data_IF_260630740130
#
_entry.id   IF_260630740130
#
_cell.length_a   1.000
_cell.length_b   1.000
_cell.length_c   1.000
_cell.angle_alpha   90.00
_cell.angle_beta   90.00
_cell.angle_gamma   90.00
#
_symmetry.space_group_name_H-M   'P 1'
#
loop_
_entity.id
_entity.type
_entity.pdbx_description
1 polymer ?
#
# COMPACT_ATOMS: atom_id res chain seq x y z
N UNK A 1 9.78 -17.12 -7.75
CA UNK A 1 10.11 -17.25 -6.14
C UNK A 1 8.51 -17.77 -5.62
N UNK A 2 8.77 -18.47 -4.53
CA UNK A 2 7.82 -18.78 -3.87
C UNK A 2 6.57 -17.54 -3.03
N UNK A 3 5.97 -17.58 -2.65
CA UNK A 3 4.53 -16.83 -1.80
C UNK A 3 5.46 -16.24 -0.41
N UNK A 4 6.26 -16.87 0.47
CA UNK A 4 7.03 -16.38 1.19
C UNK A 4 8.62 -15.44 0.84
N UNK A 5 9.01 -16.22 -0.36
CA UNK A 5 10.08 -15.28 -0.91
C UNK A 5 9.53 -13.97 -1.37
N UNK A 6 8.41 -13.63 -1.78
CA UNK A 6 7.65 -12.29 -2.69
C UNK A 6 7.50 -11.45 -0.61
N UNK A 7 7.25 -12.12 0.13
CA UNK A 7 6.77 -11.34 1.36
C UNK A 7 7.58 -11.04 1.85
N UNK A 8 9.02 -11.68 2.02
CA UNK A 8 10.37 -11.46 2.34
C UNK A 8 11.32 -10.61 1.24
N UNK A 9 11.14 -10.23 0.60
CA UNK A 9 11.33 -9.25 -0.76
C UNK A 9 10.34 -8.09 -0.77
N UNK A 10 9.31 -8.12 -0.28
CA UNK A 10 8.02 -7.05 0.03
C UNK A 10 8.48 -6.45 1.24
N UNK A 11 8.75 -7.09 2.40
CA UNK A 11 9.19 -6.33 3.42
C UNK A 11 10.46 -6.17 3.09
N UNK A 12 11.49 -5.97 2.86
CA UNK A 12 12.74 -5.65 2.91
C UNK A 12 13.09 -4.18 1.60
N UNK A 13 11.89 -4.25 1.12
CA UNK A 13 11.31 -3.45 0.13
C UNK A 13 11.04 -2.19 0.93
N UNK A 14 9.72 -2.39 1.70
CA UNK A 14 9.32 -1.32 2.72
C UNK A 14 10.31 -1.13 3.39
N UNK A 15 11.00 -1.80 4.09
CA UNK A 15 12.34 -1.21 5.22
C UNK A 15 13.04 -0.61 4.72
N UNK A 16 13.22 -0.66 3.30
CA UNK A 16 14.48 -0.18 2.40
C UNK A 16 13.56 1.69 1.84
N UNK A 17 12.41 1.94 1.59
CA UNK A 17 11.99 2.90 1.34
C UNK A 17 11.26 3.65 2.51
N UNK A 18 11.08 3.11 3.63
CA UNK A 18 11.18 3.68 5.17
C UNK A 18 12.38 4.68 5.28
N UNK A 19 13.31 3.68 5.30
CA UNK A 19 14.64 4.64 5.61
C UNK A 19 15.29 5.53 4.64
N UNK A 20 14.96 5.05 3.14
CA UNK A 20 14.90 6.24 2.39
C UNK A 20 14.56 7.45 2.34
N UNK A 21 13.16 7.42 2.86
CA UNK A 21 12.31 8.53 2.75
C UNK A 21 12.68 9.19 4.33
N UNK A 22 12.97 8.53 5.15
CA UNK A 22 13.57 9.22 7.01
C UNK A 22 15.03 10.11 5.98
N UNK A 23 15.64 9.14 5.52
CA UNK A 23 17.30 9.74 5.09
C UNK A 23 16.66 11.23 4.41
N UNK A 24 15.90 11.16 2.94
CA UNK A 24 15.71 11.83 2.31
C UNK A 24 15.23 13.31 3.09
N UNK A 25 14.42 13.49 3.74
CA UNK A 25 13.82 14.18 4.94
C UNK A 25 14.73 14.86 6.00
N UNK A 26 15.66 14.26 6.15
CA UNK A 26 17.07 14.50 7.02
C UNK A 26 17.75 15.38 5.71
N UNK A 27 18.14 14.92 5.01
CA UNK A 27 18.89 15.97 3.83
C UNK A 27 18.29 16.81 3.49
N UNK A 28 16.76 16.87 2.83
CA UNK A 28 16.40 18.30 2.57
C UNK A 28 16.27 19.21 4.09
N UNK A 29 16.41 18.89 5.24
CA UNK A 29 16.45 19.87 6.50
C UNK A 29 17.94 20.66 6.63
N UNK A 30 19.10 19.81 6.18
CA UNK A 30 20.41 20.20 6.19
C UNK A 30 20.30 21.19 4.83
N UNK A 31 20.13 20.71 3.69
CA UNK A 31 20.35 21.44 2.14
C UNK A 31 19.15 23.03 2.26
N UNK A 32 17.96 22.72 3.12
CA UNK A 32 17.34 24.02 2.61
C UNK A 32 17.51 24.78 3.39
N UNK A 33 17.98 24.61 4.62
CA UNK A 33 18.89 25.64 5.64
C UNK A 33 19.44 26.52 4.77
N UNK A 34 20.41 26.10 4.32
CA UNK A 34 21.83 26.80 3.59
C UNK A 34 20.85 27.72 2.47
N UNK A 35 19.63 27.29 1.89
CA UNK A 35 19.15 28.08 0.62
C UNK A 35 18.37 29.32 1.29
N UNK A 36 18.19 29.43 2.68
CA UNK A 36 17.04 29.98 3.33
C UNK A 36 17.49 31.47 3.27
N UNK A 37 18.20 32.10 2.09
CA UNK A 37 18.31 33.17 1.78
C UNK A 37 17.21 33.75 0.27
N UNK A 38 15.84 32.60 0.53
CA UNK A 38 14.95 33.54 -0.46
C UNK A 38 14.08 32.85 0.22
N UNK A 39 13.28 33.86 0.04
CA UNK A 39 11.58 34.09 0.37
C UNK A 39 10.66 32.78 -0.04
N UNK A 40 10.86 32.02 -0.66
CA UNK A 40 10.42 30.82 -1.56
C UNK A 40 10.35 29.55 -1.39
N UNK A 41 9.25 29.12 -0.85
CA UNK A 41 8.71 27.38 -0.52
C UNK A 41 9.32 26.65 -1.32
N UNK A 42 10.61 26.20 -0.83
CA UNK A 42 11.50 25.13 -1.58
C UNK A 42 10.85 24.07 -1.47
N UNK A 43 10.66 23.57 -2.83
CA UNK A 43 9.97 22.13 -3.35
C UNK A 43 11.43 20.86 -3.12
N UNK A 44 10.78 20.38 -2.20
CA UNK A 44 11.86 19.22 -1.74
C UNK A 44 12.21 17.65 -2.95
N UNK A 45 10.92 17.60 -4.08
CA UNK A 45 11.34 16.72 -4.93
C UNK A 45 12.19 17.49 -5.32
N UNK A 46 12.26 18.92 -5.93
CA UNK A 46 13.72 19.65 -6.90
C UNK A 46 14.91 19.67 -6.00
N UNK A 47 14.84 20.21 -4.99
CA UNK A 47 15.88 20.25 -4.45
C UNK A 47 16.61 18.77 -4.38
N UNK A 48 15.81 17.39 -3.86
CA UNK A 48 16.39 16.00 -4.05
C UNK A 48 17.04 15.79 -5.32
N UNK A 49 16.42 16.32 -6.15
CA UNK A 49 16.91 16.01 -8.06
C UNK A 49 18.37 16.96 -8.18
N UNK A 50 18.44 18.09 -7.61
CA UNK A 50 19.48 19.15 -7.85
C UNK A 50 20.39 18.19 -6.98
N UNK A 51 20.29 17.61 -5.68
CA UNK A 51 21.17 16.83 -5.06
C UNK A 51 22.20 15.87 -5.43
N UNK A 52 21.29 15.02 -5.91
CA UNK A 52 21.44 13.87 -6.89
C UNK A 52 22.59 13.72 -8.11
N UNK A 53 21.90 15.18 -9.00
CA UNK A 53 22.75 15.86 -9.78
C UNK A 53 23.95 16.32 -9.49
N UNK A 54 24.25 16.87 -8.59
CA UNK A 54 25.78 17.44 -8.17
C UNK A 54 26.35 15.98 -7.74
N UNK A 55 25.95 14.95 -6.98
CA UNK A 55 26.13 13.90 -6.39
C UNK A 55 27.36 12.74 -7.85
N UNK A 56 26.55 13.24 -8.82
CA UNK A 56 26.60 11.91 -9.96
C UNK A 56 28.14 12.87 -10.47
N UNK A 57 27.84 13.92 -10.54
CA UNK A 57 28.72 14.83 -11.56
C UNK A 57 30.05 15.07 -10.52
N UNK A 58 29.96 15.02 -9.30
CA UNK A 58 31.43 14.91 -8.29
C UNK A 58 31.88 13.30 -8.69
N UNK A 59 31.06 12.28 -8.26
CA UNK A 59 31.18 11.17 -8.60
C UNK A 59 31.61 10.79 -10.37
N UNK A 60 31.12 11.37 -11.08
CA UNK A 60 31.93 10.58 -12.83
C UNK A 60 33.45 11.66 -12.77
N UNK A 61 33.50 13.10 -12.26
CA UNK A 61 34.31 13.30 -12.08
C UNK A 61 35.69 12.94 -11.64
N UNK A 62 35.31 12.60 -10.10
CA UNK A 62 36.41 11.48 -9.36
C UNK A 62 36.81 10.46 -10.20
N UNK A 63 36.03 9.74 -10.93
CA UNK A 63 36.34 8.79 -11.76
C UNK A 63 37.21 8.91 -12.39
N UNK A 64 36.98 9.52 -13.64
CA UNK A 64 37.32 10.22 -14.43
C UNK A 64 39.14 10.61 -14.10
N UNK A 65 38.99 11.40 -13.19
CA UNK A 65 40.24 12.09 -12.99
C UNK A 65 41.16 11.16 -11.92
N UNK A 66 40.57 10.11 -11.29
CA UNK A 66 40.96 9.44 -10.18
C UNK A 66 41.48 10.02 -9.22
N UNK A 67 40.88 11.15 -8.40
CA UNK A 67 40.82 12.28 -7.73
C UNK A 67 40.35 11.77 -6.18
N UNK A 68 41.19 12.47 -5.05
CA UNK A 68 40.39 12.28 -3.76
C UNK A 68 39.11 13.14 -3.51
N UNK A 69 38.15 12.83 -3.06
CA UNK A 69 36.57 13.82 -2.99
C UNK A 69 37.04 15.12 -2.93
N UNK A 70 38.07 15.48 -2.07
CA UNK A 70 38.46 16.76 -1.29
C UNK A 70 39.22 17.29 -2.25
N UNK A 71 39.75 16.45 -3.55
CA UNK A 71 40.60 17.49 -4.37
C UNK A 71 39.34 17.49 -5.33
N UNK A 72 38.41 16.92 -5.67
CA UNK A 72 37.43 17.01 -6.48
C UNK A 72 36.26 17.82 -6.59
N UNK A 73 36.13 17.78 -4.86
CA UNK A 73 35.07 19.43 -4.35
C UNK A 73 35.87 20.83 -4.44
N UNK A 74 37.28 20.53 -4.42
CA UNK A 74 38.24 22.19 -4.86
C UNK A 74 38.28 22.06 -6.28
N UNK A 75 38.05 21.32 -7.42
CA UNK A 75 38.05 21.45 -8.61
C UNK A 75 36.86 22.05 -9.04
N UNK A 76 35.43 21.70 -8.58
CA UNK A 76 34.73 21.83 -8.70
C UNK A 76 33.84 22.75 -7.79
N UNK A 77 34.76 23.77 -7.41
CA UNK A 77 33.94 25.02 -6.23
C UNK A 77 32.96 25.60 -6.94
N UNK A 78 33.20 26.03 -8.13
CA UNK A 78 32.53 27.25 -8.47
C UNK A 78 31.30 26.78 -9.60
N UNK A 79 31.15 25.12 -9.72
CA UNK A 79 30.16 24.51 -9.80
C UNK A 79 29.63 23.81 -9.17
N UNK A 80 29.10 23.92 -8.04
CA UNK A 80 28.69 22.88 -7.20
C UNK A 80 27.82 24.07 -5.95
N UNK A 81 26.47 24.21 -5.74
CA UNK A 81 25.70 25.02 -4.85
C UNK A 81 25.53 23.99 -3.77
N UNK A 82 25.42 22.91 -3.43
CA UNK A 82 24.68 21.83 -2.51
C UNK A 82 25.87 21.20 -1.72
N UNK A 83 26.86 20.70 -2.91
CA UNK A 83 27.67 19.78 -1.81
C UNK A 83 28.64 20.11 -1.93
N UNK A 84 29.03 20.69 -0.94
CA UNK A 84 30.86 21.56 -0.82
C UNK A 84 31.63 21.38 0.24
N UNK A 85 31.10 20.32 0.86
CA UNK A 85 31.79 19.38 2.05
C UNK A 85 32.11 17.88 1.79
N UNK A 86 33.28 16.98 2.15
CA UNK A 86 33.12 15.84 2.10
C UNK A 86 32.00 15.04 3.04
N UNK A 87 31.54 15.64 3.56
CA UNK A 87 30.54 15.10 5.21
C UNK A 87 29.04 15.14 3.97
N UNK A 88 28.64 16.09 3.40
CA UNK A 88 27.68 16.28 2.72
C UNK A 88 27.29 15.40 1.95
N UNK A 89 28.92 15.26 0.67
CA UNK A 89 28.79 13.88 -0.18
C UNK A 89 28.95 12.62 0.64
N UNK A 90 29.07 12.11 1.22
CA UNK A 90 29.35 11.01 2.07
C UNK A 90 27.78 10.47 2.53
N UNK A 91 27.13 11.75 2.84
CA UNK A 91 25.54 11.78 2.98
C UNK A 91 24.28 11.34 2.11
N UNK A 92 24.71 12.17 1.14
CA UNK A 92 24.66 11.89 -0.34
C UNK A 92 24.69 10.49 -0.89
N UNK A 93 25.81 10.16 -0.98
CA UNK A 93 26.63 8.77 -1.22
C UNK A 93 25.40 7.38 -0.56
N UNK A 94 25.38 7.70 0.86
CA UNK A 94 24.33 7.36 1.64
C UNK A 94 22.81 6.93 1.16
N UNK A 95 22.48 8.07 1.01
CA UNK A 95 21.27 7.76 0.43
C UNK A 95 21.03 7.16 -0.75
N UNK A 96 21.87 7.63 -2.02
CA UNK A 96 21.40 6.73 -3.61
C UNK A 96 21.94 5.67 -2.91
N UNK A 97 22.69 4.90 -2.17
CA UNK A 97 22.45 3.36 -1.93
C UNK A 97 21.06 3.18 -1.57
N UNK A 98 20.69 3.68 -0.84
CA UNK A 98 19.34 3.73 -0.50
C UNK A 98 17.92 3.35 -1.45
N UNK A 99 17.98 4.56 -2.22
CA UNK A 99 17.62 4.41 -3.70
C UNK A 99 18.05 3.44 -4.63
N UNK A 100 19.34 2.82 -4.71
CA UNK A 100 19.49 1.67 -5.36
C UNK A 100 19.06 0.37 -4.97
N UNK A 101 19.24 0.21 -3.58
CA UNK A 101 18.23 -0.84 -2.88
C UNK A 101 17.06 -0.73 -3.42
N UNK A 102 16.20 -0.09 -2.87
CA UNK A 102 14.97 0.42 -4.01
C UNK A 102 14.74 -0.29 -4.97
N UNK A 103 15.10 0.07 -6.17
CA UNK A 103 14.96 0.07 -7.58
C UNK A 103 15.40 -1.32 -7.54
N UNK A 104 15.95 -1.97 -6.73
CA UNK A 104 17.03 -3.75 -7.24
C UNK A 104 15.73 -4.36 -6.70
N UNK A 105 15.01 -4.42 -5.50
CA UNK A 105 13.98 -5.10 -4.52
C UNK A 105 12.69 -4.98 -5.63
N UNK A 106 12.62 -3.61 -6.29
CA UNK A 106 11.32 -3.10 -7.58
C UNK A 106 11.34 -4.23 -8.30
N UNK A 107 12.56 -4.26 -8.92
CA UNK A 107 12.96 -4.76 -10.20
C UNK A 107 12.78 -6.56 -9.85
N UNK A 108 13.14 -6.98 -8.63
CA UNK A 108 13.76 -8.25 -8.42
C UNK A 108 11.19 -8.95 -8.35
N UNK A 109 11.22 -8.20 -7.69
CA UNK A 109 9.68 -8.79 -7.03
C UNK A 109 8.53 -8.14 -8.70
N UNK A 110 9.09 -7.70 -9.61
CA UNK A 110 8.45 -6.91 -10.56
C UNK A 110 8.40 -8.53 -11.82
N UNK A 111 9.84 -8.82 -11.64
CA UNK A 111 10.02 -9.97 -12.50
C UNK A 111 9.64 -11.73 -12.16
N UNK A 112 9.44 -11.98 -10.44
CA UNK A 112 9.08 -12.49 -9.65
C UNK A 112 7.22 -12.86 -9.94
N UNK A 113 6.47 -11.43 -10.31
CA UNK A 113 4.97 -11.08 -10.21
C UNK A 113 4.95 -11.64 -12.11
N UNK A 114 6.07 -11.05 -12.83
CA UNK A 114 5.50 -11.26 -14.38
C UNK A 114 5.30 -12.54 -14.10
N UNK A 115 6.07 -13.48 -13.75
CA UNK A 115 5.95 -15.22 -13.53
C UNK A 115 4.55 -15.67 -13.15
N UNK A 116 4.03 -15.28 -12.24
CA UNK A 116 2.79 -15.86 -11.62
C UNK A 116 2.05 -15.56 -12.58
N UNK A 117 0.76 -16.67 -12.59
CA UNK A 117 -0.42 -16.84 -13.06
C UNK A 117 -1.32 -16.17 -12.82
N UNK A 118 -1.73 -15.76 -11.53
CA UNK A 118 -2.40 -14.71 -11.07
C UNK A 118 -2.65 -13.41 -11.77
N UNK A 119 -1.14 -13.03 -11.48
CA UNK A 119 -0.88 -11.84 -12.44
C UNK A 119 -0.92 -11.56 -14.00
N UNK A 120 -0.49 -12.68 -14.18
CA UNK A 120 -0.20 -12.81 -15.82
C UNK A 120 -2.13 -12.90 -16.56
N UNK A 121 -2.62 -13.75 -15.73
CA UNK A 121 -3.93 -14.19 -15.98
C UNK A 121 -5.41 -12.86 -15.38
N UNK A 122 -5.05 -12.63 -14.49
CA UNK A 122 -6.07 -12.23 -13.75
C UNK A 122 -5.78 -10.51 -13.50
N UNK A 123 -4.66 -10.31 -12.77
CA UNK A 123 -4.36 -8.76 -12.14
C UNK A 123 -3.38 -7.97 -12.80
N UNK A 124 -3.21 -8.27 -14.30
CA UNK A 124 -2.76 -7.92 -15.78
C UNK A 124 -3.58 -6.71 -16.17
N UNK A 125 -4.50 -7.39 -16.21
CA UNK A 125 -5.93 -6.97 -16.85
C UNK A 125 -6.92 -5.95 -16.35
N UNK A 126 -6.60 -5.91 -14.87
CA UNK A 126 -6.78 -4.70 -13.89
C UNK A 126 -6.52 -3.56 -14.24
N UNK A 127 -6.76 -2.60 -15.18
CA UNK A 127 -6.03 -1.77 -15.28
C UNK A 127 -5.62 -0.35 -14.24
N UNK A 128 -4.29 -0.33 -13.72
CA UNK A 128 -3.64 0.36 -12.35
C UNK A 128 -3.38 -0.32 -11.81
N UNK A 129 -3.14 -1.73 -11.95
CA UNK A 129 -2.79 -2.84 -10.81
C UNK A 129 -1.57 -3.22 -11.30
N UNK A 130 -0.47 -2.35 -11.19
CA UNK A 130 1.15 -3.03 -11.66
C UNK A 130 1.61 -3.89 -10.55
N UNK A 131 2.70 -4.59 -10.84
CA UNK A 131 3.13 -5.89 -10.81
C UNK A 131 3.44 -5.49 -9.18
N UNK A 132 3.74 -4.11 -8.57
CA UNK A 132 4.65 -3.88 -6.79
C UNK A 132 3.19 -4.31 -6.54
N UNK A 133 1.56 -3.84 -6.69
CA UNK A 133 0.69 -3.77 -6.33
C UNK A 133 0.16 -5.60 -5.77
N UNK A 134 0.22 -6.45 -7.41
CA UNK A 134 0.06 -8.15 -7.78
C UNK A 134 0.82 -8.24 -6.64
N UNK A 135 1.76 -8.39 -6.28
CA UNK A 135 2.82 -8.77 -5.16
C UNK A 135 2.30 -8.64 -3.94
N UNK A 136 1.95 -7.58 -3.54
CA UNK A 136 1.05 -7.83 -2.05
C UNK A 136 0.28 -8.43 -2.25
N UNK A 137 -0.60 -8.63 -2.56
CA UNK A 137 -1.86 -9.29 -3.18
C UNK A 137 -1.34 -10.68 -3.15
N UNK A 138 -0.57 -11.16 -3.84
CA UNK A 138 -0.18 -12.39 -3.93
C UNK A 138 0.59 -12.85 -2.84
N UNK A 139 1.12 -12.38 -2.21
CA UNK A 139 2.06 -12.53 -1.02
C UNK A 139 1.25 -12.37 0.25
N UNK A 140 0.33 -11.85 0.60
CA UNK A 140 -0.93 -11.70 1.95
C UNK A 140 -1.75 -12.17 1.43
N UNK A 141 -2.51 -12.58 0.51
CA UNK A 141 -3.79 -13.51 0.10
C UNK A 141 -3.55 -15.03 0.02
N UNK A 142 -4.20 -16.01 0.42
CA UNK A 142 -4.45 -17.12 -0.05
C UNK A 142 -5.54 -18.47 0.20
N UNK A 143 -5.63 -18.52 -0.87
CA UNK A 143 -7.08 -19.02 -2.16
C UNK A 143 -7.59 -20.39 -0.99
N UNK A 144 -6.29 -21.07 -0.57
CA UNK A 144 -6.12 -22.38 0.20
C UNK A 144 -6.72 -21.88 1.92
N UNK A 145 -6.38 -20.65 2.12
CA UNK A 145 -7.04 -20.60 3.65
C UNK A 145 -8.37 -19.85 3.67
N UNK A 146 -8.75 -19.31 2.63
CA UNK A 146 -10.00 -18.88 2.44
C UNK A 146 -11.10 -19.61 1.55
N UNK A 147 -11.75 -20.16 2.11
CA UNK A 147 -12.96 -20.74 1.94
C UNK A 147 -14.29 -20.05 1.53
N UNK A 148 -14.22 -18.66 1.62
CA UNK A 148 -15.28 -17.55 1.31
C UNK A 148 -14.45 -16.35 0.67
N UNK A 149 -15.39 -15.62 0.44
CA UNK A 149 -14.53 -14.48 -0.69
C UNK A 149 -14.19 -13.60 0.49
N UNK A 150 -15.25 -13.64 1.65
CA UNK A 150 -15.05 -12.71 3.17
C UNK A 150 -13.96 -12.47 3.66
N UNK A 151 -13.40 -14.25 3.88
CA UNK A 151 -12.03 -14.37 4.17
C UNK A 151 -10.82 -13.12 3.86
N UNK A 152 -11.41 -13.05 2.20
CA UNK A 152 -10.04 -12.23 1.86
C UNK A 152 -10.70 -10.61 2.74
N UNK A 153 -12.14 -10.44 2.52
CA UNK A 153 -12.52 -8.63 2.99
C UNK A 153 -11.78 -9.01 4.34
N UNK A 154 -12.32 -9.57 5.22
CA UNK A 154 -11.93 -9.63 6.88
C UNK A 154 -9.92 -9.83 7.21
N UNK A 155 -9.51 -10.23 6.39
CA UNK A 155 -7.86 -10.46 6.24
C UNK A 155 -7.50 -8.67 5.75
N UNK A 156 -7.99 -8.68 4.59
CA UNK A 156 -7.94 -7.37 4.29
C UNK A 156 -8.16 -6.12 5.34
N UNK A 157 -9.21 -6.09 6.17
CA UNK A 157 -9.88 -5.27 7.30
C UNK A 157 -10.92 -4.50 6.06
N UNK A 158 -11.23 -5.10 5.24
CA UNK A 158 -12.25 -4.33 4.78
C UNK A 158 -13.68 -5.06 4.31
N UNK A 159 -13.75 -5.78 5.97
CA UNK A 159 -15.60 -6.07 6.58
C UNK A 159 -16.02 -4.81 7.46
N UNK A 160 -17.27 -5.29 7.68
CA UNK A 160 -17.84 -4.36 8.92
C UNK A 160 -18.07 -4.83 10.03
N UNK A 161 -18.05 -4.23 11.27
CA UNK A 161 -17.77 -4.97 12.37
C UNK A 161 -18.91 -4.06 13.36
N UNK A 162 -19.77 -4.93 14.28
CA UNK A 162 -20.28 -4.34 15.07
C UNK A 162 -19.85 -3.47 16.13
N UNK A 163 -20.46 -2.05 16.32
CA UNK A 163 -20.00 -1.43 17.25
C UNK A 163 -20.15 -1.55 18.54
N UNK A 164 -19.69 -1.59 19.63
CA UNK A 164 -19.88 -2.07 20.89
C UNK A 164 -18.78 -0.41 21.86
N UNK A 165 -19.85 -0.78 22.93
CA UNK A 165 -19.14 0.26 24.11
C UNK A 165 -18.29 -0.18 24.93
N UNK A 166 -17.92 0.72 25.81
CA UNK A 166 -16.95 0.22 26.44
C UNK A 166 -16.95 -0.98 27.39
N UNK A 167 -18.02 -1.98 27.77
CA UNK A 167 -18.42 -2.79 28.39
C UNK A 167 -18.23 -3.87 27.00
N UNK A 168 -17.50 -3.48 26.05
CA UNK A 168 -18.05 -4.38 24.93
C UNK A 168 -19.89 -4.80 23.86
N UNK A 169 -20.71 -4.51 24.77
CA UNK A 169 -21.99 -4.68 24.64
C UNK A 169 -22.46 -4.05 22.91
N UNK A 170 -22.69 -4.57 22.19
CA UNK A 170 -23.61 -4.18 20.99
C UNK A 170 -24.28 -2.55 20.72
N UNK A 171 -24.20 -2.15 20.23
CA UNK A 171 -24.59 -0.83 20.39
C UNK A 171 -26.01 -0.61 18.77
N UNK A 172 -26.84 -0.31 19.49
CA UNK A 172 -27.91 -0.24 18.27
C UNK A 172 -28.25 1.19 18.32
N UNK A 173 -29.23 1.13 17.14
CA UNK A 173 -29.98 2.35 16.30
C UNK A 173 -31.06 2.95 16.99
N UNK A 174 -31.83 3.90 16.82
CA UNK A 174 -33.13 3.96 17.97
C UNK A 174 -34.51 2.58 16.80
N UNK A 175 -34.27 2.13 16.43
CA UNK A 175 -34.92 1.24 15.60
C UNK A 175 -34.51 0.08 16.25
N UNK A 176 -33.32 -0.52 17.14
CA UNK A 176 -33.17 -1.94 17.69
C UNK A 176 -32.18 -2.07 16.66
N UNK A 177 -31.51 -2.02 15.72
CA UNK A 177 -30.68 -2.04 14.39
C UNK A 177 -29.17 -2.21 15.01
N UNK A 178 -28.60 -3.12 14.49
CA UNK A 178 -26.78 -3.08 15.35
C UNK A 178 -26.40 -1.64 14.09
N UNK A 179 -26.36 -1.30 15.36
CA UNK A 179 -24.77 -0.29 14.45
C UNK A 179 -23.45 -0.82 14.10
N UNK A 180 -23.13 -0.46 12.67
CA UNK A 180 -22.14 -1.41 12.13
C UNK A 180 -21.04 -0.20 12.09
N UNK A 181 -19.51 -0.23 12.04
CA UNK A 181 -18.95 0.35 11.39
C UNK A 181 -17.58 -0.48 10.33
N UNK A 182 -16.52 0.19 9.77
CA UNK A 182 -16.44 -0.63 9.20
C UNK A 182 -15.19 -1.15 10.06
N UNK A 183 -13.90 -1.97 9.71
CA UNK A 183 -12.76 -2.36 10.59
C UNK A 183 -11.48 -1.31 10.76
N UNK A 184 -11.35 -0.76 11.78
CA UNK A 184 -10.26 -0.22 12.09
C UNK A 184 -9.54 -0.62 12.95
N UNK A 185 -8.41 -0.01 13.21
CA UNK A 185 -7.32 0.40 14.23
C UNK A 185 -7.60 -0.45 15.53
N UNK A 186 -8.62 0.42 16.20
CA UNK A 186 -9.14 0.26 17.52
C UNK A 186 -10.23 -1.71 17.48
N UNK A 187 -10.01 -2.31 16.38
CA UNK A 187 -10.87 -3.57 16.21
C UNK A 187 -9.73 -4.18 16.27
N UNK A 188 -9.02 -4.55 17.95
CA UNK A 188 -8.35 -5.72 18.23
C UNK A 188 -9.56 -7.12 18.82
N UNK A 189 -8.32 -8.19 18.97
CA UNK A 189 -9.03 -9.18 19.80
C UNK A 189 -7.76 -9.87 20.24
N UNK A 190 -7.99 -10.45 20.99
CA UNK A 190 -7.19 -11.01 22.69
C UNK A 190 -6.55 -12.36 21.60
N UNK A 191 -5.62 -12.71 21.63
CA UNK A 191 -5.08 -14.02 21.58
C UNK A 191 -3.60 -14.56 22.07
N UNK A 192 -3.98 -15.88 22.56
CA UNK A 192 -2.48 -16.69 22.89
C UNK A 192 -1.07 -16.69 21.95
N UNK A 193 -0.18 -16.72 22.89
CA UNK A 193 0.85 -16.89 22.39
C UNK A 193 1.86 -17.02 23.24
N UNK A 194 2.75 -18.28 22.90
CA UNK A 194 3.97 -18.37 23.71
C UNK A 194 4.83 -17.31 23.60
N UNK A 195 5.71 -16.54 25.27
CA UNK A 195 7.02 -15.90 24.91
C UNK A 195 8.15 -16.93 24.98
N UNK A 196 9.06 -15.94 24.63
CA UNK A 196 10.12 -16.28 24.73
C UNK A 196 10.89 -17.32 26.09
N UNK A 197 9.66 -17.37 26.92
CA UNK A 197 10.49 -18.50 28.47
C UNK A 197 9.44 -19.02 27.98
N UNK A 198 8.81 -20.07 26.72
CA UNK A 198 7.74 -20.99 26.74
C UNK A 198 6.42 -21.07 27.14
N UNK A 199 6.24 -19.83 28.18
CA UNK A 199 4.96 -19.46 28.81
C UNK A 199 3.93 -19.27 28.19
N UNK A 200 2.59 -19.42 28.43
CA UNK A 200 1.44 -19.19 27.56
C UNK A 200 1.14 -17.54 27.95
N UNK A 201 0.86 -16.08 26.86
CA UNK A 201 0.87 -15.17 27.37
C UNK A 201 -0.54 -14.60 26.71
N UNK A 202 -0.97 -13.65 27.01
CA UNK A 202 -2.00 -12.97 26.17
C UNK A 202 -1.81 -11.41 25.39
N UNK A 203 -2.09 -11.57 24.34
CA UNK A 203 -2.20 -10.05 23.89
C UNK A 203 -2.97 -9.62 22.76
N UNK A 204 -3.72 -8.33 23.10
CA UNK A 204 -4.41 -7.71 22.09
C UNK A 204 -3.32 -7.33 20.77
N UNK A 205 -4.45 -7.73 19.44
CA UNK A 205 -3.45 -7.88 18.36
C UNK A 205 -4.71 -7.85 17.21
N UNK A 206 -4.29 -6.77 16.35
CA UNK A 206 -5.19 -6.47 15.23
C UNK A 206 -5.87 -8.00 14.14
N UNK A 207 -6.85 -7.67 14.15
CA UNK A 207 -7.53 -8.86 13.47
C UNK A 207 -7.06 -8.95 11.65
N UNK A 208 -6.36 -7.99 11.29
CA UNK A 208 -6.57 -7.93 9.60
C UNK A 208 -5.04 -7.35 9.49
N UNK A 209 -4.98 -7.43 8.27
CA UNK A 209 -3.23 -6.92 7.41
C UNK A 209 -3.30 -5.33 7.49
N UNK A 210 -2.97 -4.59 8.23
CA UNK A 210 -2.84 -3.15 8.18
C UNK A 210 -1.90 -2.92 6.83
N UNK A 211 -0.92 -3.58 6.48
CA UNK A 211 -0.28 -3.10 5.31
C UNK A 211 -1.20 -3.51 4.12
N UNK A 212 -1.64 -4.80 3.78
CA UNK A 212 -2.91 -5.09 2.43
C UNK A 212 -3.91 -4.10 2.42
N UNK A 213 -4.71 -3.60 3.95
CA UNK A 213 -5.73 -2.63 3.97
C UNK A 213 -5.19 -1.56 3.34
N UNK A 214 -3.94 -0.91 3.42
CA UNK A 214 -3.53 0.32 3.27
C UNK A 214 -2.64 0.79 1.81
N UNK A 215 -2.38 -0.67 0.75
CA UNK A 215 -1.90 -0.58 -0.32
C UNK A 215 -3.03 -0.74 -1.09
N UNK A 216 -4.55 -1.95 -0.71
CA UNK A 216 -5.75 -2.08 -1.48
C UNK A 216 -6.55 -0.36 -1.19
N UNK A 217 -6.60 0.15 -0.42
CA UNK A 217 -7.16 1.37 -0.40
C UNK A 217 -6.72 2.41 -0.49
N UNK A 218 -5.34 2.94 -0.29
CA UNK A 218 -4.45 4.13 -0.28
C UNK A 218 -3.93 4.21 -1.78
N UNK A 219 -3.65 3.03 -1.99
CA UNK A 219 -2.76 2.95 -3.36
C UNK A 219 -3.91 2.61 -4.56
N UNK A 220 -4.00 0.87 -4.59
CA UNK A 220 -4.79 0.29 -5.69
C UNK A 220 -5.99 1.10 -6.08
N UNK A 221 -6.40 1.53 -4.91
CA UNK A 221 -8.36 1.92 -5.24
C UNK A 221 -7.67 3.37 -6.45
N UNK A 222 -7.13 4.38 -5.78
CA UNK A 222 -6.72 5.46 -6.21
C UNK A 222 -6.29 4.71 -8.00
N UNK A 223 -5.33 4.51 -8.25
CA UNK A 223 -4.65 3.99 -9.34
C UNK A 223 -5.78 3.34 -10.52
N UNK A 224 -6.71 2.63 -9.66
CA UNK A 224 -7.97 2.09 -10.90
C UNK A 224 -8.66 3.33 -10.87
N UNK A 225 -9.04 4.34 -10.23
CA UNK A 225 -9.94 5.09 -10.39
C UNK A 225 -9.45 5.75 -11.62
N UNK A 226 -7.84 6.44 -11.41
CA UNK A 226 -6.92 7.36 -12.51
C UNK A 226 -6.69 6.87 -13.80
N UNK A 227 -6.38 5.47 -13.73
CA UNK A 227 -6.60 4.63 -14.97
C UNK A 227 -7.45 4.18 -15.68
N UNK A 228 -8.81 4.45 -15.06
CA UNK A 228 -10.09 4.37 -15.85
C UNK A 228 -10.25 2.86 -15.92
N UNK A 229 -9.76 2.31 -15.24
CA UNK A 229 -10.54 0.69 -15.38
C UNK A 229 -12.18 0.51 -15.59
N UNK A 230 -12.35 -0.30 -17.01
CA UNK A 230 -13.91 -0.21 -17.62
C UNK A 230 -15.01 -0.82 -16.14
N UNK A 231 -14.28 -1.79 -15.55
CA UNK A 231 -15.53 -2.65 -14.82
C UNK A 231 -14.89 -1.88 -13.26
N UNK A 232 -13.80 -1.62 -12.92
CA UNK A 232 -14.19 -1.48 -11.31
C UNK A 232 -14.42 -0.08 -11.18
N UNK A 233 -13.85 0.65 -12.02
CA UNK A 233 -14.18 2.86 -11.97
C UNK A 233 -15.74 2.98 -11.84
N UNK A 234 -16.20 2.09 -12.80
CA UNK A 234 -17.85 2.15 -12.96
C UNK A 234 -18.27 1.30 -11.64
N UNK A 235 -18.11 0.81 -11.11
CA UNK A 235 -18.69 -0.03 -9.80
C UNK A 235 -18.23 1.12 -8.90
N UNK A 236 -16.95 1.39 -8.47
CA UNK A 236 -17.03 3.08 -7.67
C UNK A 236 -17.47 3.50 -7.55
N UNK A 237 -18.42 4.19 -9.14
CA UNK A 237 -18.82 5.81 -9.76
C UNK A 237 -20.51 5.18 -9.52
N UNK A 238 -20.77 3.88 -9.61
CA UNK A 238 -22.29 3.46 -9.42
C UNK A 238 -22.79 3.39 -7.85
N UNK A 239 -21.46 2.89 -7.22
CA UNK A 239 -21.95 2.51 -5.49
C UNK A 239 -22.24 4.21 -5.16
N UNK A 240 -20.65 5.01 -5.46
CA UNK A 240 -20.61 6.57 -4.89
C UNK A 240 -22.19 7.27 -5.03
N UNK A 241 -22.64 7.65 -6.22
CA UNK A 241 -23.91 7.86 -6.99
C UNK A 241 -25.00 7.17 -5.85
N UNK A 242 -24.79 6.47 -5.72
CA UNK A 242 -26.34 5.26 -4.75
C UNK A 242 -26.01 5.67 -3.01
N UNK A 243 -25.06 5.85 -2.86
CA UNK A 243 -24.96 6.12 -1.25
C UNK A 243 -24.99 7.63 -1.26
N UNK A 244 -24.96 8.02 -2.26
CA UNK A 244 -25.13 10.03 -2.16
C UNK A 244 -26.77 10.44 -2.32
N UNK A 245 -27.29 9.45 -2.84
CA UNK A 245 -28.80 9.18 -2.79
C UNK A 245 -30.07 8.43 -1.51
N UNK A 246 -28.98 7.82 -0.86
CA UNK A 246 -29.47 7.27 0.14
C UNK A 246 -29.79 7.95 0.98
N UNK A 247 -31.46 8.21 1.86
CA UNK A 247 -31.37 8.80 2.86
C UNK A 247 -30.50 7.98 4.13
N UNK A 248 -30.07 7.73 4.15
CA UNK A 248 -29.32 7.03 5.89
C UNK A 248 -28.61 7.08 5.38
N UNK A 249 -27.72 7.86 4.37
CA UNK A 249 -26.03 7.93 3.74
C UNK A 249 -26.01 9.23 3.58
N UNK A 250 -26.73 10.51 4.08
CA UNK A 250 -27.15 12.08 3.23
C UNK A 250 -26.10 12.91 4.48
N UNK A 251 -26.61 12.12 5.83
CA UNK A 251 -25.85 12.67 7.19
C UNK A 251 -24.07 12.61 7.39
N UNK A 252 -23.58 11.76 6.37
CA UNK A 252 -22.46 11.23 6.43
C UNK A 252 -21.33 12.27 5.16
N UNK A 253 -20.59 12.57 6.04
CA UNK A 253 -19.06 13.43 4.89
C UNK A 253 -18.84 12.84 3.64
N UNK A 254 -18.74 13.95 2.52
CA UNK A 254 -18.06 13.50 1.77
C UNK A 254 -17.30 12.38 1.41
N UNK A 255 -16.23 12.27 2.25
CA UNK A 255 -15.03 11.52 2.49
C UNK A 255 -15.40 10.16 2.95
N UNK A 256 -16.64 10.17 3.85
CA UNK A 256 -16.94 8.67 4.45
C UNK A 256 -17.57 8.42 3.68
N UNK A 257 -18.59 8.81 2.49
CA UNK A 257 -19.08 8.40 1.00
C UNK A 257 -18.14 7.52 0.43
N UNK A 258 -16.94 8.51 -0.46
CA UNK A 258 -16.31 7.99 -0.62
C UNK A 258 -15.45 6.91 -0.09
N UNK A 259 -14.37 6.98 1.04
CA UNK A 259 -14.09 5.72 1.43
C UNK A 259 -15.22 4.39 1.45
N UNK A 260 -16.69 4.53 1.88
CA UNK A 260 -17.40 3.75 1.54
C UNK A 260 -17.37 2.73 0.03
N UNK A 261 -17.37 3.89 -1.53
CA UNK A 261 -17.43 3.87 -2.29
C UNK A 261 -16.10 2.60 -2.75
N UNK A 262 -15.00 3.38 -2.42
CA UNK A 262 -13.26 2.77 -2.36
C UNK A 262 -13.68 1.43 -1.84
N UNK A 263 -14.07 0.95 -1.01
CA UNK A 263 -14.24 -0.19 -0.04
C UNK A 263 -14.88 -1.40 -1.07
N UNK A 264 -16.11 -0.68 -1.26
CA UNK A 264 -16.97 -1.47 -1.77
C UNK A 264 -16.11 -1.98 -3.38
N UNK A 265 -15.76 -1.40 -4.21
CA UNK A 265 -15.11 -1.65 -5.28
C UNK A 265 -13.62 -2.77 -5.24
N UNK A 266 -12.94 -2.40 -4.20
CA UNK A 266 -12.44 -3.30 -3.69
C UNK A 266 -12.66 -4.93 -3.27
N UNK A 267 -13.73 -5.02 -2.70
CA UNK A 267 -14.29 -6.08 -2.50
C UNK A 267 -14.79 -6.82 -3.72
N UNK A 268 -15.16 -6.08 -4.76
CA UNK A 268 -15.63 -6.53 -6.26
C UNK A 268 -14.63 -7.15 -6.71
N UNK A 269 -13.20 -6.56 -6.53
CA UNK A 269 -12.12 -7.19 -7.16
C UNK A 269 -12.13 -7.74 -6.19
N UNK A 270 -11.25 -7.95 -5.27
CA UNK A 270 -11.30 -9.33 -4.33
C UNK A 270 -12.40 -10.47 -4.60
N UNK A 271 -13.42 -10.42 -4.57
CA UNK A 271 -13.87 -11.35 -4.89
C UNK A 271 -13.92 -11.78 -6.01
N UNK A 272 -14.02 -11.39 -7.10
CA UNK A 272 -13.76 -11.77 -8.64
C UNK A 272 -12.07 -12.29 -8.18
N UNK A 273 -11.09 -12.00 -8.13
CA UNK A 273 -9.62 -12.70 -7.84
C UNK A 273 -9.93 -14.31 -6.89
N UNK A 274 -10.75 -13.88 -6.28
CA UNK A 274 -10.97 -15.29 -5.35
C UNK A 274 -11.69 -15.92 -5.96
N UNK A 275 -13.11 -15.93 -7.07
CA UNK A 275 -13.22 -16.73 -7.59
C UNK A 275 -12.12 -17.07 -8.72
N UNK A 276 -11.87 -16.31 -9.24
CA UNK A 276 -10.32 -16.93 -10.65
C UNK A 276 -9.59 -17.63 -9.87
N UNK A 277 -8.92 -17.19 -8.80
CA UNK A 277 -7.96 -17.88 -8.13
C UNK A 277 -7.85 -19.35 -7.35
N UNK A 278 -9.59 -19.86 -6.64
CA UNK A 278 -9.97 -20.96 -6.36
C UNK A 278 -10.26 -21.91 -7.62
N UNK A 279 -10.53 -21.46 -8.37
CA UNK A 279 -11.03 -22.08 -10.06
C UNK A 279 -9.84 -22.77 -10.76
N UNK A 280 -8.30 -21.55 -10.73
CA UNK A 280 -6.76 -21.87 -11.22
C UNK A 280 -6.45 -22.81 -10.22
N UNK A 281 -6.88 -23.17 -8.89
CA UNK A 281 -6.13 -23.91 -7.87
C UNK A 281 -7.26 -25.10 -7.83
N UNK A 282 -8.18 -25.64 -8.41
CA UNK A 282 -9.68 -26.23 -8.70
C UNK A 282 -9.72 -26.94 -7.04
N UNK A 283 -10.09 -25.59 -6.45
CA UNK A 283 -10.80 -25.31 -5.63
C UNK A 283 -12.44 -25.42 -5.27
N UNK A 284 -12.82 -25.50 -4.38
CA UNK A 284 -14.64 -25.33 -4.19
C UNK A 284 -14.66 -23.45 -4.55
N UNK A 285 -15.46 -23.27 -5.21
CA UNK A 285 -16.01 -21.83 -5.53
C UNK A 285 -17.51 -21.68 -5.12
N UNK A 286 -18.03 -21.13 -3.94
CA UNK A 286 -18.88 -20.59 -3.29
C UNK A 286 -19.55 -19.81 -3.84
N UNK A 287 -21.06 -19.66 -4.16
CA UNK A 287 -20.93 -17.79 -4.25
C UNK A 287 -21.12 -16.66 -3.10
N UNK A 288 -20.97 -15.93 -3.62
CA UNK A 288 -20.96 -14.46 -2.49
C UNK A 288 -22.54 -14.75 -1.05
N UNK A 289 -22.18 -14.45 0.08
CA UNK A 289 -23.28 -14.60 0.75
C UNK A 289 -23.94 -13.49 0.67
N UNK A 290 -24.43 -12.32 -0.12
CA UNK A 290 -25.15 -11.88 -0.65
C UNK A 290 -26.03 -11.91 -1.86
N UNK A 291 -24.94 -12.99 -2.64
CA UNK A 291 -26.60 -13.81 -3.61
C UNK A 291 -26.53 -15.47 -3.28
N UNK A 292 -26.34 -16.03 -2.20
CA UNK A 292 -26.43 -17.16 -1.88
C UNK A 292 -27.64 -17.30 -0.85
N UNK A 293 -28.02 -15.78 -0.18
CA UNK A 293 -28.45 -15.86 0.93
C UNK A 293 -29.19 -14.87 1.07
N UNK A 294 -29.26 -13.66 0.51
CA UNK A 294 -29.84 -12.50 0.28
C UNK A 294 -30.69 -12.05 -0.98
N UNK A 295 -30.55 -12.84 -1.93
CA UNK A 295 -31.00 -12.99 -2.97
C UNK A 295 -30.74 -11.59 -3.53
N UNK A 296 -29.55 -11.09 -3.44
CA UNK A 296 -29.11 -10.02 -3.89
C UNK A 296 -28.01 -9.70 -5.25
N UNK A 297 -28.55 -9.80 -6.19
CA UNK A 297 -27.53 -9.50 -7.26
C UNK A 297 -26.80 -8.06 -7.49
N UNK A 298 -25.74 -7.86 -6.58
CA UNK A 298 -24.95 -6.71 -6.77
C UNK A 298 -24.27 -6.95 -7.64
N UNK A 299 -24.11 -5.67 -8.60
CA UNK A 299 -23.73 -5.31 -9.93
C UNK A 299 -23.43 -6.59 -10.94
N UNK A 300 -24.12 -7.09 -11.33
CA UNK A 300 -23.68 -8.27 -12.37
C UNK A 300 -22.00 -9.02 -12.13
N UNK A 301 -22.84 -9.92 -11.43
CA UNK A 301 -21.86 -10.90 -11.01
C UNK A 301 -21.91 -11.70 -11.87
N UNK A 302 -21.78 -12.39 -12.76
CA UNK A 302 -22.07 -13.44 -13.30
C UNK A 302 -21.79 -14.63 -13.14
N UNK A 303 -22.38 -15.58 -12.21
CA UNK A 303 -21.69 -16.89 -11.60
C UNK A 303 -21.99 -17.64 -12.67
#
# INVERSE_FOLDING_TARGET
>A
MNKEEIRNCLSTLYDAQALRIATSNRLFQIFSKETENSDTDIDSSKLNKSILEEYEKITDYKTDKKRSIKATLKDLKDELELIDTEEKFEQVKAYSFLLESEKTYNKLLQKAVEEHPVYTEFLSNVKGCGPLMAANIIAYLDPHKARHASAFFKYAGLDVVISTNKDGEPLTDDEGNLLTHGRSRSDTEEYEYVNKDGETATKKGLTYNPILKSKLIGVLASCIIKAKDPKYSKIYYDYKLRIQNMPKHQNKSKGHQNSMALRYMIKSLLNDLWTYWRTKENLPVTPPYAVSKLDMNPHGFNY
#
